data_IF_249197896307
#
_entry.id   IF_249197896307
#
_cell.length_a   1.000
_cell.length_b   1.000
_cell.length_c   1.000
_cell.angle_alpha   90.00
_cell.angle_beta   90.00
_cell.angle_gamma   90.00
#
_symmetry.space_group_name_H-M   'P 1'
#
loop_
_entity.id
_entity.type
_entity.pdbx_description
1 polymer ?
#
# COMPACT_ATOMS: atom_id res chain seq x y z
N UNK A 1 -45.53 35.41 0.99
CA UNK A 1 -44.53 34.27 -0.10
C UNK A 1 -43.30 34.17 0.97
N UNK A 2 -43.97 33.03 2.05
CA UNK A 2 -42.97 32.33 2.52
C UNK A 2 -42.35 31.07 2.03
N UNK A 3 -41.03 31.02 1.85
CA UNK A 3 -40.21 30.27 1.28
C UNK A 3 -39.81 29.29 2.38
N UNK A 4 -40.58 28.01 2.20
CA UNK A 4 -40.28 26.31 2.72
C UNK A 4 -38.74 25.90 2.30
N UNK A 5 -38.24 25.89 3.26
CA UNK A 5 -36.84 24.86 2.65
C UNK A 5 -37.23 23.43 2.90
N UNK A 6 -36.21 22.74 1.31
CA UNK A 6 -36.59 21.59 1.64
C UNK A 6 -34.72 20.88 1.88
N UNK A 7 -34.44 20.40 2.80
CA UNK A 7 -33.62 19.84 2.68
C UNK A 7 -33.37 18.57 2.07
N UNK A 8 -32.65 18.46 0.74
CA UNK A 8 -32.45 17.62 -0.12
C UNK A 8 -30.91 16.99 0.52
N UNK A 9 -31.25 15.89 0.86
CA UNK A 9 -30.05 15.09 1.82
C UNK A 9 -28.91 14.89 0.54
N UNK A 10 -27.66 15.51 0.74
CA UNK A 10 -26.85 15.37 -0.51
C UNK A 10 -25.91 14.01 0.16
N UNK A 11 -26.57 13.08 -0.42
CA UNK A 11 -25.61 11.66 -0.24
C UNK A 11 -24.41 12.52 -1.28
N UNK A 12 -23.31 12.72 -0.40
CA UNK A 12 -22.32 12.67 -0.69
C UNK A 12 -21.44 11.72 -1.38
N UNK A 13 -22.16 11.81 -2.73
CA UNK A 13 -21.27 10.46 -3.87
C UNK A 13 -20.14 11.51 -3.95
N UNK A 14 -19.10 10.54 -2.73
CA UNK A 14 -17.47 11.24 -3.58
C UNK A 14 -17.78 10.46 -4.65
N UNK A 15 -17.59 11.24 -5.71
CA UNK A 15 -17.58 10.95 -7.15
C UNK A 15 -15.89 10.30 -7.17
N UNK A 16 -15.28 9.07 -7.24
CA UNK A 16 -14.15 8.15 -6.99
C UNK A 16 -13.18 9.50 -7.92
N UNK A 17 -12.38 10.05 -7.90
CA UNK A 17 -11.67 10.31 -8.53
C UNK A 17 -11.02 9.78 -9.99
N UNK A 18 -11.39 9.73 -11.22
CA UNK A 18 -10.84 9.32 -12.27
C UNK A 18 -9.39 8.38 -12.12
N UNK A 19 -9.02 7.56 -12.11
CA UNK A 19 -7.73 6.89 -11.47
C UNK A 19 -7.09 6.78 -9.98
N UNK A 20 -7.79 7.36 -8.90
CA UNK A 20 -7.62 6.97 -7.27
C UNK A 20 -7.60 5.66 -6.99
N UNK A 21 -7.00 4.82 -6.58
CA UNK A 21 -7.10 3.91 -5.48
C UNK A 21 -8.86 3.27 -4.96
N UNK A 22 -9.39 1.86 -4.70
CA UNK A 22 -10.81 2.22 -3.99
C UNK A 22 -10.18 2.07 -2.36
N UNK A 23 -10.70 2.72 -1.52
CA UNK A 23 -10.88 2.89 -0.41
C UNK A 23 -11.47 1.69 0.61
N UNK A 24 -12.17 1.06 -0.55
CA UNK A 24 -13.08 -0.13 -0.09
C UNK A 24 -12.11 -1.23 -0.48
N UNK A 25 -11.17 -2.13 0.69
CA UNK A 25 -10.58 -3.30 1.23
C UNK A 25 -10.78 -4.51 0.17
N UNK A 26 -12.41 -4.67 -0.12
CA UNK A 26 -13.01 -5.53 -0.79
C UNK A 26 -12.38 -5.55 -2.66
N UNK A 27 -12.20 -4.64 -3.29
CA UNK A 27 -12.72 -3.85 -4.41
C UNK A 27 -10.51 -4.56 -4.86
N UNK A 28 -9.76 -5.11 -4.07
CA UNK A 28 -8.85 -5.67 -4.53
C UNK A 28 -8.60 -6.71 -4.81
N UNK A 29 -8.70 -7.74 -6.21
CA UNK A 29 -8.23 -8.87 -6.69
C UNK A 29 -7.45 -10.09 -5.93
N UNK A 30 -5.85 -9.24 -5.33
CA UNK A 30 -4.90 -9.61 -4.69
C UNK A 30 -4.68 -9.12 -3.18
N UNK A 31 -5.80 -10.30 -2.29
CA UNK A 31 -5.49 -10.08 -0.84
C UNK A 31 -4.46 -10.94 0.09
N UNK A 32 -4.09 -9.98 0.86
CA UNK A 32 -3.19 -10.76 1.78
C UNK A 32 -3.94 -10.44 3.59
N UNK A 33 -3.42 -11.14 4.18
CA UNK A 33 -4.31 -10.84 5.67
C UNK A 33 -3.79 -11.62 6.40
N UNK A 34 -3.45 -11.08 7.73
CA UNK A 34 -2.99 -11.51 8.68
C UNK A 34 -4.06 -11.21 10.10
N UNK A 35 -4.26 -11.89 10.92
CA UNK A 35 -4.75 -13.28 10.66
C UNK A 35 -5.61 -13.45 9.45
N UNK A 36 -5.35 -15.13 8.50
CA UNK A 36 -6.01 -15.45 7.50
C UNK A 36 -7.72 -15.49 8.05
N UNK A 37 -8.70 -14.47 7.11
CA UNK A 37 -10.16 -14.66 7.12
C UNK A 37 -10.75 -13.28 7.84
N UNK A 38 -9.12 -12.52 8.87
CA UNK A 38 -10.03 -11.05 9.09
C UNK A 38 -10.60 -10.36 8.35
N UNK A 39 -11.00 -9.11 9.07
CA UNK A 39 -11.93 -8.64 8.66
C UNK A 39 -10.90 -7.08 8.49
N UNK A 40 -9.88 -6.38 7.49
CA UNK A 40 -9.19 -5.16 7.48
C UNK A 40 -9.37 -4.01 8.37
N UNK A 41 -10.91 -3.53 8.27
CA UNK A 41 -11.12 -2.75 9.21
C UNK A 41 -10.86 -2.61 10.57
N UNK A 42 -11.49 -3.99 10.85
CA UNK A 42 -11.64 -4.08 12.37
C UNK A 42 -10.54 -5.33 12.98
N UNK A 43 -10.24 -6.37 12.64
CA UNK A 43 -9.35 -7.03 13.58
C UNK A 43 -8.50 -7.51 12.87
N UNK A 44 -7.98 -7.55 12.07
CA UNK A 44 -6.70 -7.40 11.31
C UNK A 44 -5.88 -7.05 11.88
N UNK A 45 -4.40 -8.06 11.80
CA UNK A 45 -3.15 -6.62 12.50
C UNK A 45 -2.30 -6.52 11.18
N UNK A 46 -2.70 -6.69 10.34
CA UNK A 46 -2.06 -6.39 8.51
C UNK A 46 -3.01 -6.45 8.02
N UNK A 47 -3.19 -5.73 6.89
CA UNK A 47 -3.97 -6.02 5.85
C UNK A 47 -3.44 -5.51 4.41
N UNK A 48 -2.57 -6.12 3.21
CA UNK A 48 -2.57 -5.49 1.81
C UNK A 48 -3.48 -5.65 0.56
N UNK A 49 -4.11 -5.12 0.13
CA UNK A 49 -4.70 -4.96 -1.41
C UNK A 49 -3.96 -4.80 -2.23
N UNK A 50 -4.00 -5.49 -3.45
CA UNK A 50 -2.93 -5.34 -4.78
C UNK A 50 -4.12 -5.20 -6.03
N UNK A 51 -4.14 -4.51 -6.63
CA UNK A 51 -5.36 -4.54 -7.77
C UNK A 51 -4.58 -3.31 -9.18
N UNK A 52 -4.94 -4.12 -10.36
CA UNK A 52 -4.33 -3.10 -11.87
C UNK A 52 -4.99 -2.05 -11.54
N UNK A 53 -4.55 -0.79 -11.38
CA UNK A 53 -6.08 0.61 -11.70
C UNK A 53 -6.79 0.46 -13.02
N UNK A 54 -7.77 0.36 -12.63
CA UNK A 54 -8.33 0.16 -13.40
C UNK A 54 -8.64 1.46 -14.65
N UNK A 55 -8.19 2.36 -14.16
CA UNK A 55 -8.23 3.72 -15.67
C UNK A 55 -6.84 4.14 -16.18
N UNK A 56 -5.92 3.28 -15.29
CA UNK A 56 -4.44 3.20 -15.74
C UNK A 56 -3.56 1.63 -15.85
N UNK A 57 -3.52 0.90 -16.31
CA UNK A 57 -2.80 -0.03 -16.22
C UNK A 57 -1.41 -0.37 -15.94
N UNK A 58 -1.20 0.84 -16.04
CA UNK A 58 0.49 0.73 -16.23
C UNK A 58 0.64 1.23 -14.46
N UNK A 59 -0.33 1.40 -13.27
CA UNK A 59 0.00 1.42 -12.29
C UNK A 59 -0.61 0.30 -11.39
N UNK A 60 -0.33 -0.52 -10.21
CA UNK A 60 -0.61 -1.34 -9.43
C UNK A 60 -1.33 -0.37 -8.05
N UNK A 61 -2.42 -0.20 -7.82
CA UNK A 61 -3.45 0.60 -6.65
C UNK A 61 -3.04 -0.94 -5.89
N UNK A 62 -2.54 -0.18 -4.55
CA UNK A 62 -2.42 -0.55 -3.26
C UNK A 62 -3.35 0.18 -1.91
N UNK A 63 -3.65 -1.10 -1.35
CA UNK A 63 -4.22 -0.74 -0.13
C UNK A 63 -3.53 -1.39 1.14
N UNK A 64 -3.01 -0.45 2.15
CA UNK A 64 -2.59 -1.02 3.48
C UNK A 64 -3.32 -0.33 4.81
N UNK A 65 -3.57 -1.43 5.93
CA UNK A 65 -4.00 -0.98 6.60
C UNK A 65 -3.68 -2.18 8.23
N UNK A 66 -2.52 -1.26 8.99
CA UNK A 66 -2.50 -2.18 10.03
C UNK A 66 -3.16 -1.36 12.07
N UNK A 67 -3.09 -2.24 12.69
CA UNK A 67 -3.49 -1.47 13.71
C UNK A 67 -2.44 -0.58 15.12
N UNK A 68 -1.37 0.44 13.95
CA UNK A 68 -0.18 0.75 14.35
C UNK A 68 -0.36 1.96 14.18
N UNK A 69 0.76 2.82 14.53
CA UNK A 69 1.09 4.17 14.28
C UNK A 69 2.06 4.82 14.20
N UNK A 70 3.31 3.65 13.76
CA UNK A 70 4.35 4.18 13.43
C UNK A 70 4.34 4.00 11.64
N UNK A 71 4.74 2.86 11.52
CA UNK A 71 4.47 2.32 9.44
C UNK A 71 3.70 1.31 9.13
N UNK A 72 3.30 1.20 8.06
CA UNK A 72 2.50 -0.19 7.45
C UNK A 72 3.49 -0.07 6.09
N UNK A 73 4.26 -1.35 5.78
CA UNK A 73 4.46 -1.14 4.58
C UNK A 73 4.41 -2.81 3.76
N UNK A 74 4.61 -3.21 2.36
CA UNK A 74 4.18 -4.17 1.42
C UNK A 74 6.10 -4.06 0.64
N UNK A 75 6.94 -4.92 0.83
CA UNK A 75 7.98 -5.47 0.06
C UNK A 75 7.52 -6.37 -1.03
N UNK A 76 8.53 -5.78 -2.46
CA UNK A 76 8.45 -7.18 -3.48
C UNK A 76 10.29 -7.63 -3.21
N UNK A 77 10.25 -8.95 -3.11
CA UNK A 77 11.62 -9.66 -2.84
C UNK A 77 11.74 -10.71 -4.07
N UNK A 78 13.26 -10.75 -4.96
CA UNK A 78 13.19 -11.64 -5.71
C UNK A 78 13.48 -13.17 -4.54
N UNK A 79 13.87 -13.19 -3.37
CA UNK A 79 13.28 -14.30 -2.32
C UNK A 79 12.54 -14.12 -1.35
N UNK A 80 11.89 -15.22 -0.19
CA UNK A 80 11.74 -15.50 0.54
C UNK A 80 11.99 -14.06 1.46
N UNK A 81 13.43 -13.33 1.49
CA UNK A 81 13.97 -12.32 2.44
C UNK A 81 13.68 -10.94 2.46
N UNK A 82 13.84 -10.11 3.07
CA UNK A 82 14.33 -8.78 3.14
C UNK A 82 15.05 -7.99 2.39
N UNK A 83 16.85 -8.52 1.96
CA UNK A 83 17.48 -8.25 1.74
C UNK A 83 17.14 -8.10 0.17
N UNK A 84 17.98 -7.08 -0.88
CA UNK A 84 17.41 -6.79 -2.26
C UNK A 84 16.01 -6.88 -2.60
N UNK A 85 15.48 -6.07 -1.66
CA UNK A 85 13.45 -6.05 -1.60
C UNK A 85 13.22 -4.62 -2.47
N UNK A 86 12.34 -4.26 -3.05
CA UNK A 86 11.71 -3.03 -2.84
C UNK A 86 10.18 -2.17 -2.47
N UNK A 87 10.08 -1.69 -1.78
CA UNK A 87 9.36 -1.64 -0.63
C UNK A 87 8.95 -0.05 -0.31
N UNK A 88 7.24 -0.72 -0.16
CA UNK A 88 6.04 0.43 -0.48
C UNK A 88 5.42 0.48 0.76
N UNK A 89 5.46 1.75 1.31
CA UNK A 89 4.74 1.50 2.54
C UNK A 89 3.48 3.07 2.80
N UNK A 90 3.56 3.31 3.95
CA UNK A 90 2.74 4.81 4.63
C UNK A 90 3.59 4.81 5.96
N UNK A 91 3.77 5.89 6.17
CA UNK A 91 4.76 6.42 7.26
C UNK A 91 3.32 7.52 8.30
N UNK A 92 3.15 7.45 9.55
CA UNK A 92 3.06 8.92 10.24
C UNK A 92 4.02 9.85 10.18
N UNK A 93 4.40 11.07 9.41
CA UNK A 93 4.79 12.14 9.67
C UNK A 93 4.00 13.23 10.23
N UNK A 94 4.21 13.69 11.23
CA UNK A 94 4.08 15.29 11.91
C UNK A 94 2.07 14.68 12.05
N UNK A 95 1.45 13.68 12.24
CA UNK A 95 0.05 13.34 12.73
C UNK A 95 -0.10 12.79 10.69
N UNK A 96 0.17 13.37 10.02
CA UNK A 96 -0.33 12.98 8.40
C UNK A 96 -0.13 10.88 8.14
N UNK A 97 -0.63 10.63 7.57
CA UNK A 97 -0.16 9.63 7.04
C UNK A 97 0.39 9.56 5.53
N UNK A 98 1.59 9.56 4.90
CA UNK A 98 2.15 9.93 4.73
C UNK A 98 2.78 7.99 3.39
N UNK A 99 2.79 8.03 2.38
CA UNK A 99 3.15 7.11 1.14
C UNK A 99 4.62 6.90 1.15
N UNK A 100 5.27 6.16 1.10
CA UNK A 100 7.09 6.38 1.13
C UNK A 100 7.49 5.54 0.32
N UNK A 101 8.83 5.55 -0.25
CA UNK A 101 8.97 4.63 -1.36
C UNK A 101 10.40 4.49 -0.60
N UNK A 102 11.35 3.28 -0.80
CA UNK A 102 11.83 2.72 0.39
C UNK A 102 12.37 1.42 -0.39
N UNK A 103 13.84 1.24 -0.20
CA UNK A 103 14.23 -0.23 -0.63
C UNK A 103 15.77 -0.88 0.51
N UNK A 104 15.55 -2.16 0.45
CA UNK A 104 16.82 -2.46 0.93
C UNK A 104 18.03 -3.07 -0.22
N UNK A 105 18.81 -3.02 0.55
CA UNK A 105 20.22 -3.39 -0.09
C UNK A 105 20.62 -5.23 -0.03
N UNK A 106 21.22 -5.66 -1.31
CA UNK A 106 20.82 -6.92 -1.67
C UNK A 106 22.24 -7.64 -0.37
N UNK A 107 22.81 -6.36 0.86
CA UNK A 107 23.53 -7.04 1.66
C UNK A 107 23.77 -5.88 2.88
N UNK A 108 23.38 -6.83 4.24
CA UNK A 108 22.96 -6.03 5.59
C UNK A 108 21.52 -5.95 6.14
N UNK A 109 21.58 -6.67 7.69
CA UNK A 109 20.80 -7.12 8.04
C UNK A 109 19.70 -6.13 8.42
N UNK A 110 19.98 -4.61 8.16
CA UNK A 110 18.85 -3.47 8.59
C UNK A 110 19.05 -2.22 7.66
N UNK A 111 18.71 -2.70 6.45
CA UNK A 111 18.50 -1.57 5.57
C UNK A 111 17.15 -1.26 4.88
N UNK A 112 16.62 -0.87 5.20
CA UNK A 112 15.65 0.28 4.70
C UNK A 112 15.75 1.52 4.70
N UNK A 113 15.84 1.71 3.25
CA UNK A 113 16.57 3.42 2.98
C UNK A 113 16.04 3.83 2.03
N UNK A 114 15.56 5.42 2.19
CA UNK A 114 14.76 5.79 1.07
C UNK A 114 15.46 5.84 -0.53
N UNK A 115 14.06 5.94 -1.27
CA UNK A 115 14.71 5.69 -2.62
C UNK A 115 14.24 7.19 -2.96
N UNK A 116 15.89 7.69 -3.86
CA UNK A 116 15.76 9.11 -4.28
C UNK A 116 14.99 9.42 -4.98
N UNK A 117 14.28 8.59 -5.24
CA UNK A 117 13.12 8.78 -6.28
C UNK A 117 12.12 8.61 -5.60
N UNK A 118 10.74 10.08 -5.65
CA UNK A 118 9.36 9.07 -5.43
C UNK A 118 8.62 9.61 -5.65
N UNK A 119 8.26 10.19 -7.18
CA UNK A 119 7.39 9.99 -7.85
C UNK A 119 6.91 8.89 -9.04
N UNK A 120 7.49 7.75 -8.55
CA UNK A 120 6.63 7.12 -9.39
C UNK A 120 5.26 6.28 -8.26
N UNK A 121 5.28 6.84 -7.05
CA UNK A 121 4.19 6.88 -5.82
C UNK A 121 3.11 8.08 -6.56
N UNK A 122 1.73 7.84 -6.83
CA UNK A 122 1.08 8.93 -7.05
C UNK A 122 -0.63 8.29 -6.22
N UNK A 123 -1.55 9.34 -5.97
CA UNK A 123 -3.02 9.07 -6.01
C UNK A 123 -2.71 8.69 -3.98
N UNK A 124 -2.24 9.28 -3.94
CA UNK A 124 -1.69 9.06 -2.79
C UNK A 124 -2.85 9.11 -0.97
N UNK A 125 -3.71 8.43 -0.44
CA UNK A 125 -4.01 9.06 1.26
C UNK A 125 -3.81 8.50 2.11
N UNK A 126 -4.14 8.58 3.20
CA UNK A 126 -3.28 7.95 4.85
C UNK A 126 -4.63 8.66 5.58
N UNK A 127 -4.95 8.03 6.69
CA UNK A 127 -5.51 8.02 7.90
C UNK A 127 -4.41 7.55 9.14
N UNK A 128 -4.74 8.19 10.21
CA UNK A 128 -4.68 7.14 11.39
C UNK A 128 -5.57 7.34 12.52
N UNK A 129 -6.98 6.57 12.23
CA UNK A 129 -7.76 6.49 13.27
C UNK A 129 -7.59 5.45 14.20
N UNK A 130 -8.38 5.91 15.75
CA UNK A 130 -8.01 4.49 16.27
C UNK A 130 -6.58 3.91 16.38
N UNK A 131 -5.95 4.41 16.51
CA UNK A 131 -4.83 3.38 16.37
C UNK A 131 -4.16 2.68 15.44
N UNK A 132 -4.97 2.99 13.73
CA UNK A 132 -4.58 2.14 12.84
C UNK A 132 -4.37 3.02 11.63
N UNK A 133 -3.61 2.61 11.14
CA UNK A 133 -2.94 3.27 9.49
C UNK A 133 -3.66 2.59 8.86
N UNK A 134 -4.45 3.35 8.07
CA UNK A 134 -4.78 3.26 6.62
C UNK A 134 -4.30 3.73 5.57
N UNK A 135 -3.94 2.98 4.80
CA UNK A 135 -3.62 4.49 3.38
C UNK A 135 -3.91 3.50 1.37
N UNK A 136 -4.02 4.38 0.78
CA UNK A 136 -3.93 3.73 -0.24
C UNK A 136 -2.92 4.56 -1.01
N UNK A 137 -2.33 3.95 -1.98
CA UNK A 137 -1.77 5.00 -3.49
C UNK A 137 -1.63 3.91 -4.69
N UNK A 138 -0.91 4.65 -5.62
CA UNK A 138 -0.37 3.61 -6.91
C UNK A 138 0.85 4.20 -6.82
N UNK A 139 1.34 2.93 -7.91
CA UNK A 139 2.80 3.14 -7.82
C UNK A 139 2.66 2.38 -9.67
N UNK A 140 3.73 3.00 -10.05
CA UNK A 140 4.40 2.09 -11.41
C UNK A 140 4.47 0.96 -11.72
N UNK A 141 4.03 0.12 -12.19
CA UNK A 141 4.28 -1.43 -12.39
C UNK A 141 5.77 -1.49 -13.20
N UNK A 142 5.84 -1.22 -14.04
CA UNK A 142 7.02 -1.24 -14.58
C UNK A 142 7.77 -0.01 -14.38
N UNK A 143 8.67 -0.16 -13.06
CA UNK A 143 9.72 0.58 -12.39
C UNK A 143 10.43 1.33 -13.28
N UNK A 144 10.84 2.39 -13.03
CA UNK A 144 11.86 3.45 -13.38
C UNK A 144 12.83 2.91 -13.90
N UNK A 145 13.50 2.78 -14.79
CA UNK A 145 14.75 2.80 -15.26
C UNK A 145 16.84 3.65 -14.80
N UNK A 146 16.33 3.67 -13.71
CA UNK A 146 17.60 4.59 -12.88
C UNK A 146 17.35 5.62 -12.50
N UNK A 147 17.76 6.69 -11.73
CA UNK A 147 17.83 6.29 -10.46
C UNK A 147 17.28 5.58 -9.55
N UNK A 148 16.15 5.17 -9.62
CA UNK A 148 15.03 4.52 -8.72
C UNK A 148 15.43 3.00 -8.90
N UNK A 149 15.48 2.34 -7.89
CA UNK A 149 15.54 0.91 -7.61
C UNK A 149 14.28 -0.14 -7.94
N UNK A 150 13.55 0.62 -8.08
CA UNK A 150 12.48 -0.42 -8.23
C UNK A 150 12.15 -1.08 -9.14
N UNK A 151 11.39 -2.67 -8.49
CA UNK A 151 10.86 -3.90 -9.26
C UNK A 151 10.30 -3.63 -10.21
N UNK A 152 10.28 -3.99 -11.54
CA UNK A 152 9.48 -4.15 -12.63
C UNK A 152 8.37 -5.10 -12.36
N UNK A 153 6.97 -4.75 -12.01
CA UNK A 153 6.70 -5.59 -11.26
C UNK A 153 5.64 -6.81 -12.65
N UNK A 154 5.94 -6.45 -13.83
CA UNK A 154 5.50 -7.80 -14.50
C UNK A 154 6.13 -9.11 -14.17
N UNK A 155 7.49 -8.93 -13.68
CA UNK A 155 8.41 -9.90 -13.40
C UNK A 155 7.19 -10.62 -11.60
N UNK A 156 8.22 -11.93 -11.65
CA UNK A 156 7.86 -12.42 -10.14
C UNK A 156 8.53 -12.41 -8.80
N UNK A 157 7.71 -11.76 -7.90
CA UNK A 157 8.59 -11.58 -6.78
C UNK A 157 7.41 -12.05 -5.59
N UNK A 158 8.20 -12.46 -4.56
CA UNK A 158 7.93 -12.60 -2.93
C UNK A 158 7.51 -11.42 -2.22
N UNK A 159 6.00 -11.16 -2.09
CA UNK A 159 5.71 -10.38 -0.93
C UNK A 159 5.97 -10.41 0.36
N UNK A 160 6.53 -9.08 0.72
CA UNK A 160 7.11 -8.69 2.38
C UNK A 160 5.76 -8.61 2.97
N UNK A 161 5.36 -8.36 4.22
CA UNK A 161 4.84 -7.45 4.76
C UNK A 161 5.90 -7.04 5.87
N UNK A 162 5.90 -5.62 6.23
CA UNK A 162 6.30 -5.08 7.58
C UNK A 162 5.18 -3.80 8.10
N UNK A 163 5.71 -4.00 9.66
CA UNK A 163 4.74 -2.77 10.02
C UNK A 163 5.48 -2.84 11.28
N UNK A 164 5.22 -1.32 12.08
CA UNK A 164 5.53 -1.22 13.52
C UNK A 164 4.75 -1.40 14.69
N UNK A 165 4.65 -2.40 15.18
CA UNK A 165 3.79 -2.63 16.57
C UNK A 165 4.39 -2.28 17.75
N UNK A 166 4.22 -1.37 18.54
CA UNK A 166 4.55 -0.88 19.61
C UNK A 166 6.40 0.12 19.78
N UNK A 167 6.20 0.16 18.68
CA UNK A 167 7.66 0.88 18.51
C UNK A 167 8.59 -0.62 17.81
N UNK A 168 8.21 -1.87 18.02
CA UNK A 168 8.88 -3.03 17.31
C UNK A 168 8.62 -2.88 15.66
N UNK A 169 9.57 -2.81 15.19
CA UNK A 169 9.55 -3.43 13.55
C UNK A 169 9.28 -5.10 13.17
N UNK A 170 8.28 -5.52 13.08
CA UNK A 170 7.70 -6.45 12.61
C UNK A 170 7.82 -7.07 11.13
N UNK A 171 8.66 -7.87 11.04
CA UNK A 171 8.83 -8.03 9.12
C UNK A 171 8.70 -9.49 8.83
N UNK A 172 7.52 -10.11 8.34
CA UNK A 172 7.22 -11.64 8.24
C UNK A 172 7.34 -11.78 6.16
N UNK A 173 7.85 -12.85 5.84
CA UNK A 173 7.99 -13.18 4.51
C UNK A 173 6.66 -14.33 4.38
N UNK A 174 6.17 -14.43 3.77
CA UNK A 174 4.94 -15.22 2.94
C UNK A 174 5.56 -16.52 1.90
N UNK A 175 5.97 -17.55 2.10
CA UNK A 175 6.61 -18.34 1.90
C UNK A 175 5.71 -18.98 0.11
N UNK A 176 5.09 -18.24 -0.73
CA UNK A 176 3.92 -18.84 -1.46
C UNK A 176 3.16 -17.90 -2.24
N UNK A 177 3.64 -16.82 -3.15
CA UNK A 177 3.25 -16.30 -4.04
C UNK A 177 4.14 -15.68 -5.05
N UNK A 178 4.65 -16.15 -5.92
CA UNK A 178 4.76 -15.77 -7.30
C UNK A 178 3.70 -15.10 -7.88
N UNK A 179 3.58 -13.57 -7.87
CA UNK A 179 2.83 -13.00 -8.71
C UNK A 179 3.31 -12.46 -9.59
N UNK A 180 3.03 -13.26 -10.92
CA UNK A 180 2.63 -12.59 -12.03
C UNK A 180 1.52 -11.59 -12.27
N UNK A 181 1.66 -10.37 -12.26
CA UNK A 181 1.31 -9.53 -12.58
C UNK A 181 0.69 -9.45 -14.45
N UNK A 182 -0.93 -10.33 -14.67
CA UNK A 182 -0.41 -10.34 -16.26
C UNK A 182 -0.15 -9.23 -17.19
N UNK A 183 0.58 -8.74 -17.55
CA UNK A 183 0.69 -8.30 -18.66
C UNK A 183 -0.43 -8.33 -19.79
N UNK A 184 -2.01 -7.21 -19.56
CA UNK A 184 -2.97 -7.14 -20.27
C UNK A 184 -2.38 -6.88 -21.50
#
# INVERSE_FOLDING_TARGET
MKLTLVFCGLLCAVTAIPGMPSTDPSAYDLRYRIPTGCDPTTDCTYFVGLEVNANNPSYLDVFLTAPVAGWVAVGFSPTPSMPDSDVFGCIVRDSEVEAIDTYNVPTGARNNRLDPEQGDIVFSTGTLENGRITCTFSRLIAGDQAPSVDRNLNNSFFLLSGFNINGRSECSSYPTTFFMIPAH
#
